data_IF_792730520353
#
_entry.id   IF_792730520353
#
_cell.length_a   1.000
_cell.length_b   1.000
_cell.length_c   1.000
_cell.angle_alpha   90.00
_cell.angle_beta   90.00
_cell.angle_gamma   90.00
#
_symmetry.space_group_name_H-M   'P 1'
#
loop_
_entity.id
_entity.type
_entity.pdbx_description
1 polymer ?
#
# COMPACT_ATOMS: atom_id res chain seq x y z
N UNK A 1 -42.74 -64.03 43.63
CA UNK A 1 -43.55 -63.49 42.44
C UNK A 1 -42.81 -62.00 42.33
N UNK A 2 -42.32 -61.16 42.24
CA UNK A 2 -41.66 -60.50 41.99
C UNK A 2 -41.72 -59.43 40.64
N UNK A 3 -42.15 -58.12 40.51
CA UNK A 3 -42.70 -57.74 39.63
C UNK A 3 -41.33 -56.33 39.38
N UNK A 4 -40.07 -56.72 38.05
CA UNK A 4 -39.35 -55.90 38.14
C UNK A 4 -40.31 -54.84 36.98
N UNK A 5 -39.74 -53.59 37.45
CA UNK A 5 -40.00 -52.37 37.13
C UNK A 5 -38.84 -51.73 36.09
N UNK A 6 -39.09 -51.81 34.93
CA UNK A 6 -38.33 -50.99 34.06
C UNK A 6 -38.43 -49.18 33.86
N UNK A 7 -37.35 -48.98 34.19
CA UNK A 7 -37.01 -47.51 34.30
C UNK A 7 -36.60 -47.29 33.11
N UNK A 8 -37.65 -46.60 32.35
CA UNK A 8 -36.94 -45.97 30.61
C UNK A 8 -36.18 -44.66 30.69
N UNK A 9 -34.92 -44.59 30.69
CA UNK A 9 -34.59 -43.19 30.83
C UNK A 9 -34.46 -42.15 29.37
N UNK A 10 -34.99 -41.49 29.56
CA UNK A 10 -35.01 -40.65 28.51
C UNK A 10 -33.74 -39.41 28.51
N UNK A 11 -32.65 -39.46 28.01
CA UNK A 11 -31.83 -38.87 27.49
C UNK A 11 -32.14 -37.68 26.57
N UNK A 12 -32.49 -36.57 26.99
CA UNK A 12 -32.61 -35.24 26.44
C UNK A 12 -31.41 -34.69 25.85
N UNK A 13 -31.10 -34.85 24.81
CA UNK A 13 -29.36 -34.35 23.73
C UNK A 13 -30.29 -32.61 23.37
N UNK A 14 -29.77 -31.75 25.08
CA UNK A 14 -29.82 -30.15 24.45
C UNK A 14 -28.58 -30.18 23.51
N UNK A 15 -29.45 -30.00 21.70
CA UNK A 15 -28.49 -29.09 20.83
C UNK A 15 -28.29 -27.86 21.42
N UNK A 16 -27.22 -27.43 22.15
CA UNK A 16 -26.79 -25.97 22.39
C UNK A 16 -26.28 -25.21 20.73
N UNK A 17 -27.18 -24.83 20.17
CA UNK A 17 -26.53 -23.84 19.26
C UNK A 17 -25.78 -22.78 19.72
N UNK A 18 -24.67 -22.72 19.47
CA UNK A 18 -23.55 -21.73 19.56
C UNK A 18 -24.21 -20.69 18.62
N UNK A 19 -24.74 -19.55 18.67
CA UNK A 19 -24.50 -18.47 17.98
C UNK A 19 -23.15 -17.58 17.90
N UNK A 20 -22.35 -17.75 17.01
CA UNK A 20 -21.19 -17.26 17.29
C UNK A 20 -21.51 -15.61 17.03
N UNK A 21 -21.49 -14.91 18.07
CA UNK A 21 -22.23 -13.50 17.77
C UNK A 21 -21.26 -13.19 17.59
N UNK A 22 -20.79 -12.49 16.09
CA UNK A 22 -19.44 -11.91 14.66
C UNK A 22 -19.62 -10.49 15.70
N UNK A 23 -18.79 -9.87 16.91
CA UNK A 23 -18.58 -9.11 16.88
C UNK A 23 -18.15 -7.92 15.41
N UNK A 24 -18.78 -7.58 15.09
CA UNK A 24 -18.82 -6.51 13.89
C UNK A 24 -18.24 -5.24 14.42
N UNK A 25 -16.46 -5.68 14.44
CA UNK A 25 -15.52 -4.78 14.57
C UNK A 25 -16.03 -3.28 14.15
N UNK A 26 -15.68 -2.18 14.70
CA UNK A 26 -16.42 -1.02 14.12
C UNK A 26 -14.94 -0.71 13.33
N UNK A 27 -15.57 -0.46 11.94
CA UNK A 27 -14.27 0.00 11.26
C UNK A 27 -14.18 1.84 11.96
N UNK A 28 -12.64 1.75 11.99
CA UNK A 28 -11.69 3.21 11.93
C UNK A 28 -12.14 3.93 11.27
N UNK A 29 -12.26 4.75 11.65
CA UNK A 29 -12.89 6.39 10.71
C UNK A 29 -11.81 7.40 10.84
N UNK A 30 -11.45 8.08 9.84
CA UNK A 30 -10.96 9.35 10.73
C UNK A 30 -11.58 10.48 9.84
N UNK A 31 -11.91 11.81 10.46
CA UNK A 31 -12.72 12.54 9.68
C UNK A 31 -12.02 13.53 8.63
N UNK A 32 -10.61 13.66 8.92
CA UNK A 32 -9.75 14.54 8.40
C UNK A 32 -8.91 13.96 7.37
N UNK A 33 -9.06 12.35 7.04
CA UNK A 33 -8.28 12.04 5.88
C UNK A 33 -9.08 11.56 4.69
N UNK A 34 -8.63 12.64 3.42
CA UNK A 34 -9.49 12.02 2.40
C UNK A 34 -9.89 10.61 2.07
N UNK A 35 -10.92 10.31 1.42
CA UNK A 35 -11.21 8.66 1.16
C UNK A 35 -10.42 8.48 -0.28
N UNK A 36 -10.43 9.41 -1.03
CA UNK A 36 -9.85 10.05 -2.56
C UNK A 36 -7.83 9.78 -2.23
N UNK A 37 -7.65 9.99 -1.31
CA UNK A 37 -6.01 10.50 -0.86
C UNK A 37 -5.05 8.81 -1.32
N UNK A 38 -4.19 9.13 -1.72
CA UNK A 38 -2.84 8.16 -1.55
C UNK A 38 -2.70 7.51 -0.49
N UNK A 39 -2.90 7.93 0.62
CA UNK A 39 -2.29 7.36 1.83
C UNK A 39 -3.47 6.61 2.45
N UNK A 40 -4.71 6.91 2.01
CA UNK A 40 -5.79 6.60 2.63
C UNK A 40 -5.75 5.15 3.36
N UNK A 41 -5.34 4.43 1.93
CA UNK A 41 -5.58 2.58 2.48
C UNK A 41 -4.51 2.29 3.43
N UNK A 42 -3.31 3.31 3.47
CA UNK A 42 -1.94 2.59 4.51
C UNK A 42 -2.41 3.54 5.55
N UNK A 43 -3.21 4.09 5.43
CA UNK A 43 -3.58 5.04 7.31
C UNK A 43 -5.03 4.09 7.80
N UNK A 44 -5.76 3.56 7.12
CA UNK A 44 -6.78 2.70 7.37
C UNK A 44 -6.38 0.96 8.15
N UNK A 45 -5.29 1.05 7.00
CA UNK A 45 -4.98 -0.50 7.02
C UNK A 45 -4.42 -1.03 8.44
N UNK A 46 -3.33 0.24 8.64
CA UNK A 46 -2.02 0.53 10.11
C UNK A 46 -3.06 0.93 11.27
N UNK A 47 -3.82 1.35 11.20
CA UNK A 47 -5.34 2.22 11.90
C UNK A 47 -6.17 0.61 12.56
N UNK A 48 -6.67 -0.41 11.46
CA UNK A 48 -7.11 -1.61 11.80
C UNK A 48 -6.31 -2.41 12.70
N UNK A 49 -5.26 -2.34 12.09
CA UNK A 49 -3.78 -3.25 13.08
C UNK A 49 -3.50 -2.47 14.36
N UNK A 50 -3.91 -1.48 14.91
CA UNK A 50 -3.58 -1.08 16.33
C UNK A 50 -1.92 -0.43 16.20
N UNK A 51 -1.51 -0.21 15.21
CA UNK A 51 -0.61 0.48 14.72
C UNK A 51 -0.43 2.08 15.05
N UNK A 52 -1.42 2.51 13.86
CA UNK A 52 -1.74 3.99 13.71
C UNK A 52 -3.45 4.28 14.71
N UNK A 53 -3.08 5.18 15.31
CA UNK A 53 -3.47 6.12 16.64
C UNK A 53 -3.90 7.59 15.93
N UNK A 54 -4.97 7.85 16.44
CA UNK A 54 -5.58 9.60 16.00
C UNK A 54 -5.09 10.10 17.46
N UNK A 55 -5.62 11.47 17.25
CA UNK A 55 -5.69 12.67 18.37
C UNK A 55 -6.75 12.43 19.08
N UNK A 56 -7.75 11.11 18.70
CA UNK A 56 -9.06 11.33 19.28
C UNK A 56 -9.87 11.88 18.38
N UNK A 57 -11.57 11.48 18.60
CA UNK A 57 -12.73 12.30 18.25
C UNK A 57 -12.77 11.83 17.06
N UNK A 58 -12.08 10.97 16.25
CA UNK A 58 -12.00 10.42 14.72
C UNK A 58 -10.81 11.84 14.02
N UNK A 59 -9.98 12.27 14.62
CA UNK A 59 -8.80 13.00 14.12
C UNK A 59 -7.72 12.43 13.85
N UNK A 60 -7.25 12.42 13.05
CA UNK A 60 -5.67 11.49 12.60
C UNK A 60 -4.13 12.42 12.98
N UNK A 61 -4.86 13.47 12.24
CA UNK A 61 -3.98 14.80 12.18
C UNK A 61 -3.36 15.02 10.78
N UNK A 62 -4.10 14.93 9.60
CA UNK A 62 -3.52 14.68 8.50
C UNK A 62 -2.92 15.85 8.02
N UNK A 63 -1.90 16.38 7.66
CA UNK A 63 -1.27 17.64 7.50
C UNK A 63 -0.15 17.92 7.78
N UNK A 64 -0.44 17.52 9.55
CA UNK A 64 0.55 17.73 10.43
C UNK A 64 2.17 17.14 10.30
N UNK A 65 3.16 17.81 10.53
CA UNK A 65 4.24 17.13 10.60
C UNK A 65 4.60 16.12 12.11
N UNK A 66 4.95 15.02 11.46
CA UNK A 66 5.47 14.10 12.51
C UNK A 66 6.08 14.05 13.44
N UNK A 67 6.09 14.16 14.92
CA UNK A 67 7.29 14.38 16.01
C UNK A 67 8.05 12.75 16.15
N UNK A 68 9.29 12.99 16.45
CA UNK A 68 10.40 11.84 16.71
C UNK A 68 9.77 10.73 17.79
N UNK A 69 8.75 11.26 18.93
CA UNK A 69 8.38 10.03 19.82
C UNK A 69 7.14 9.94 18.98
N UNK A 70 6.55 10.36 18.58
CA UNK A 70 5.52 9.76 17.66
C UNK A 70 5.72 8.31 16.47
N UNK A 71 6.73 8.88 15.92
CA UNK A 71 7.12 7.90 15.03
C UNK A 71 7.84 6.91 16.13
N UNK A 72 8.33 6.55 17.20
CA UNK A 72 8.75 6.17 18.11
C UNK A 72 7.75 5.22 18.77
N UNK A 73 6.37 5.50 18.56
CA UNK A 73 5.01 5.28 19.02
C UNK A 73 4.52 4.18 18.01
N UNK A 74 4.99 5.14 16.45
CA UNK A 74 4.40 3.82 15.62
C UNK A 74 5.38 2.64 15.05
N UNK A 75 6.38 2.69 15.40
CA UNK A 75 7.51 1.97 15.30
C UNK A 75 7.29 0.71 16.49
N UNK A 76 7.25 1.19 17.94
CA UNK A 76 7.45 0.12 18.86
C UNK A 76 5.99 -0.79 18.68
N UNK A 77 4.71 -0.34 18.45
CA UNK A 77 3.73 -1.00 18.14
C UNK A 77 3.75 -2.11 16.98
N UNK A 78 4.57 -1.18 15.89
CA UNK A 78 4.82 -2.58 14.67
C UNK A 78 5.90 -3.50 14.74
N UNK A 79 7.09 -3.35 15.53
CA UNK A 79 7.90 -4.04 15.43
C UNK A 79 7.72 -5.14 17.13
N UNK A 80 6.79 -4.87 17.83
CA UNK A 80 6.42 -5.08 19.15
C UNK A 80 7.47 -5.96 19.85
N UNK A 81 8.48 -5.19 20.48
CA UNK A 81 9.80 -5.62 20.40
C UNK A 81 9.72 -6.55 22.07
N UNK A 82 10.06 -6.96 22.66
CA UNK A 82 10.04 -7.49 24.05
C UNK A 82 10.09 -6.62 24.98
N UNK A 83 9.25 -6.38 25.84
CA UNK A 83 9.50 -5.30 27.03
C UNK A 83 9.85 -5.89 28.04
N UNK A 84 10.68 -4.91 28.57
CA UNK A 84 11.71 -4.87 29.65
C UNK A 84 10.96 -3.84 31.14
N UNK A 85 11.00 -4.28 32.37
CA UNK A 85 10.85 -3.62 33.54
C UNK A 85 11.70 -2.07 33.47
N UNK A 86 12.92 -2.27 32.90
CA UNK A 86 13.32 -1.14 33.14
C UNK A 86 14.03 -1.14 31.81
N UNK A 87 14.77 0.08 31.01
CA UNK A 87 15.73 0.44 30.26
C UNK A 87 16.59 1.87 30.76
N UNK A 88 17.65 1.52 30.25
CA UNK A 88 19.02 2.39 29.87
C UNK A 88 18.75 3.65 29.13
N UNK A 89 18.40 4.77 30.17
CA UNK A 89 18.08 5.99 29.50
C UNK A 89 19.25 6.93 28.97
N UNK A 90 19.50 6.70 27.71
CA UNK A 90 20.93 7.43 27.63
C UNK A 90 20.64 9.20 27.51
N UNK A 91 19.90 9.70 27.45
CA UNK A 91 19.02 11.01 27.02
C UNK A 91 18.87 12.07 27.91
N UNK A 92 19.31 12.94 28.32
CA UNK A 92 18.64 14.13 29.33
C UNK A 92 17.04 14.55 28.91
N UNK A 93 16.72 14.54 27.94
CA UNK A 93 15.75 15.02 27.37
C UNK A 93 14.19 14.06 27.63
N UNK A 94 14.38 12.56 27.89
CA UNK A 94 13.48 11.50 27.33
C UNK A 94 13.30 11.28 29.21
N UNK A 95 12.59 12.16 30.26
CA UNK A 95 11.82 11.79 30.79
C UNK A 95 10.00 11.71 31.20
N UNK A 96 9.31 11.40 32.00
CA UNK A 96 7.72 11.12 32.49
C UNK A 96 7.45 12.39 32.38
N UNK A 97 7.64 13.54 32.32
CA UNK A 97 7.65 14.77 32.29
C UNK A 97 7.21 15.11 30.37
N UNK A 98 8.16 14.95 29.99
CA UNK A 98 8.89 15.26 28.70
C UNK A 98 8.04 14.30 27.54
N UNK A 99 7.41 13.33 28.05
CA UNK A 99 7.42 12.54 26.72
C UNK A 99 6.22 11.45 27.23
N UNK A 100 5.08 11.22 26.41
CA UNK A 100 4.36 10.19 26.99
C UNK A 100 4.82 8.74 26.60
N UNK A 101 5.84 8.69 25.57
CA UNK A 101 6.44 7.39 24.59
C UNK A 101 7.93 7.51 25.24
N UNK A 102 8.00 7.50 26.39
CA UNK A 102 9.82 7.61 26.63
C UNK A 102 9.93 5.66 26.83
N UNK A 103 9.01 4.73 27.09
CA UNK A 103 8.94 3.41 26.98
C UNK A 103 9.58 3.06 25.88
N UNK A 104 9.07 3.41 25.16
CA UNK A 104 9.21 2.90 23.36
C UNK A 104 10.42 3.52 23.08
N UNK A 105 10.23 5.12 22.97
CA UNK A 105 11.82 5.33 22.88
C UNK A 105 12.54 4.94 23.08
N UNK A 106 12.98 4.26 24.56
CA UNK A 106 14.09 3.82 24.92
C UNK A 106 14.24 2.40 24.48
N UNK A 107 13.21 1.33 24.26
CA UNK A 107 13.13 0.25 24.00
C UNK A 107 13.35 0.31 22.59
N UNK A 108 13.06 1.09 21.97
CA UNK A 108 13.85 1.38 20.25
C UNK A 108 15.03 2.14 20.44
N UNK A 109 15.62 2.01 21.14
CA UNK A 109 17.20 2.57 21.43
C UNK A 109 18.32 1.63 21.26
N UNK A 110 17.66 0.72 22.43
CA UNK A 110 18.38 -0.37 22.64
C UNK A 110 18.25 -1.59 21.46
N UNK A 111 17.53 -1.59 20.77
CA UNK A 111 17.36 -1.84 19.43
C UNK A 111 18.35 -1.31 18.29
N UNK A 112 18.83 -0.19 18.62
CA UNK A 112 19.43 0.58 17.75
C UNK A 112 18.56 0.73 16.56
N UNK A 113 17.32 1.10 16.53
CA UNK A 113 16.45 1.85 15.41
C UNK A 113 16.36 3.46 15.73
N UNK A 114 16.83 3.65 16.98
CA UNK A 114 16.13 5.38 17.61
C UNK A 114 18.31 5.53 17.48
N UNK A 115 18.68 6.50 17.34
CA UNK A 115 19.69 7.16 18.26
C UNK A 115 19.47 8.85 18.52
N UNK A 116 20.17 8.97 19.48
CA UNK A 116 20.43 10.64 19.81
C UNK A 116 20.74 11.50 18.78
N UNK A 117 21.09 12.90 19.03
CA UNK A 117 21.44 13.42 18.08
C UNK A 117 23.30 13.88 18.35
N UNK A 118 23.72 12.57 19.56
CA UNK A 118 25.31 12.91 19.29
C UNK A 118 25.60 13.95 21.04
N UNK A 119 24.38 14.85 21.20
CA UNK A 119 24.41 15.83 22.58
C UNK A 119 24.08 14.95 23.79
N UNK A 120 24.17 13.91 23.64
CA UNK A 120 22.87 13.30 24.98
C UNK A 120 21.09 13.53 24.80
N UNK A 121 20.87 14.16 24.07
CA UNK A 121 19.39 14.75 23.69
C UNK A 121 18.93 13.55 22.48
N UNK A 122 17.83 12.86 22.60
CA UNK A 122 16.51 12.21 21.48
C UNK A 122 15.90 13.21 20.90
N UNK A 123 15.42 14.65 21.53
CA UNK A 123 14.63 15.66 21.05
C UNK A 123 13.27 14.59 20.59
N UNK A 124 12.20 14.53 21.21
CA UNK A 124 11.23 14.16 21.26
C UNK A 124 10.12 14.35 20.79
N UNK A 125 9.87 15.80 21.07
CA UNK A 125 9.20 16.79 20.23
C UNK A 125 9.34 17.44 18.78
N UNK A 126 10.71 17.44 18.67
CA UNK A 126 11.36 17.87 17.07
C UNK A 126 10.35 16.73 15.87
N UNK A 127 10.22 17.23 14.07
CA UNK A 127 9.38 16.90 13.85
C UNK A 127 10.61 16.45 13.08
N UNK A 128 10.23 14.90 12.27
CA UNK A 128 10.92 13.86 11.85
C UNK A 128 11.47 14.43 10.35
N UNK A 129 12.85 14.59 10.32
CA UNK A 129 13.05 14.59 8.57
C UNK A 129 13.49 13.19 8.13
N UNK A 130 13.34 13.55 6.53
CA UNK A 130 13.15 12.26 5.77
C UNK A 130 14.27 11.68 5.73
N UNK A 131 15.92 12.39 6.01
CA UNK A 131 16.89 11.15 6.15
C UNK A 131 16.64 10.51 7.71
N UNK A 132 16.34 11.22 8.55
CA UNK A 132 16.15 10.53 9.99
C UNK A 132 14.70 8.82 9.80
N UNK A 133 14.03 9.57 8.96
CA UNK A 133 12.88 8.68 8.58
C UNK A 133 13.75 7.63 7.93
N UNK A 134 14.85 7.61 6.72
CA UNK A 134 14.88 6.56 6.05
C UNK A 134 15.81 5.75 7.58
N UNK A 135 16.65 6.19 8.03
CA UNK A 135 18.01 6.15 8.98
C UNK A 135 16.57 4.78 10.09
N UNK A 136 15.56 5.03 10.25
CA UNK A 136 14.80 4.40 11.25
C UNK A 136 13.80 3.41 10.80
N UNK A 137 13.32 3.63 9.22
CA UNK A 137 12.83 1.99 8.43
C UNK A 137 14.13 1.05 8.37
N UNK A 138 15.23 1.57 7.85
CA UNK A 138 16.43 1.33 7.52
C UNK A 138 16.97 -0.29 8.55
N UNK A 139 16.76 0.51 10.05
CA UNK A 139 17.14 -0.06 11.39
C UNK A 139 15.85 -0.92 11.65
N UNK A 140 14.44 -0.64 11.64
CA UNK A 140 13.53 -1.01 12.17
C UNK A 140 13.18 -2.24 11.12
N UNK A 141 13.21 -2.69 10.19
CA UNK A 141 13.17 -3.09 8.91
C UNK A 141 14.44 -4.16 8.41
N UNK A 142 15.59 -4.08 9.12
CA UNK A 142 16.85 -4.22 8.58
C UNK A 142 16.54 -4.59 7.39
N UNK A 143 16.68 -3.23 6.17
CA UNK A 143 16.80 -3.22 4.97
C UNK A 143 18.06 -3.33 4.33
N UNK A 144 18.25 -4.15 3.37
CA UNK A 144 19.70 -4.25 2.76
C UNK A 144 19.45 -3.43 1.35
N UNK A 145 20.59 -2.77 0.87
CA UNK A 145 20.61 -2.01 -0.02
C UNK A 145 20.32 -3.10 -1.14
N UNK A 146 19.78 -2.78 -2.67
CA UNK A 146 19.42 -3.53 -3.48
C UNK A 146 20.28 -3.23 -4.90
N UNK A 147 20.20 -1.78 -4.56
CA UNK A 147 20.84 -1.23 -5.70
C UNK A 147 20.88 0.16 -5.51
N UNK A 148 21.42 1.07 -6.18
CA UNK A 148 21.74 2.69 -6.15
C UNK A 148 20.75 3.47 -6.38
N UNK A 149 20.79 4.92 -5.73
CA UNK A 149 20.08 5.88 -6.52
C UNK A 149 20.52 7.04 -7.03
N UNK A 150 19.82 7.67 -7.85
CA UNK A 150 19.86 8.80 -8.28
C UNK A 150 19.90 10.43 -7.61
N UNK A 151 19.63 10.80 -6.81
CA UNK A 151 18.88 11.38 -5.68
C UNK A 151 20.18 12.81 -6.09
N UNK A 152 20.17 14.04 -6.91
CA UNK A 152 20.97 14.61 -6.87
C UNK A 152 21.33 15.82 -5.62
N UNK A 153 20.35 15.84 -4.71
CA UNK A 153 20.01 16.27 -3.60
C UNK A 153 20.70 15.87 -2.57
N UNK A 154 21.54 14.14 -2.48
CA UNK A 154 21.75 13.28 -1.38
C UNK A 154 23.54 13.43 -1.72
N UNK A 155 23.85 13.75 -0.50
CA UNK A 155 25.71 13.70 -0.36
C UNK A 155 25.80 12.26 0.25
N UNK A 156 26.83 11.98 -0.99
CA UNK A 156 26.85 10.49 -1.40
C UNK A 156 28.01 9.54 -0.15
N UNK A 157 28.24 11.10 0.44
CA UNK A 157 29.46 10.76 1.49
C UNK A 157 28.72 10.91 2.83
N UNK A 158 27.51 11.60 2.66
CA UNK A 158 26.90 11.96 3.88
C UNK A 158 26.49 10.60 4.79
N UNK A 159 25.70 11.19 5.95
CA UNK A 159 25.41 9.74 7.28
C UNK A 159 24.01 8.96 6.60
N UNK A 160 23.64 9.63 5.91
CA UNK A 160 22.36 8.78 5.87
C UNK A 160 22.01 8.66 4.58
N UNK A 161 23.25 8.44 3.37
CA UNK A 161 22.92 7.81 2.23
C UNK A 161 23.30 6.46 2.19
N UNK A 162 23.60 5.47 2.96
CA UNK A 162 23.05 4.37 2.86
C UNK A 162 21.59 4.03 3.31
N UNK A 163 21.36 4.77 4.19
CA UNK A 163 19.55 4.42 4.72
C UNK A 163 18.80 5.37 3.60
N UNK A 164 18.94 6.22 2.90
CA UNK A 164 18.22 6.61 1.86
C UNK A 164 18.36 5.66 0.50
N UNK A 165 19.50 4.62 0.48
CA UNK A 165 19.79 4.30 -0.55
C UNK A 165 18.71 2.77 -0.51
N UNK A 166 18.68 1.88 0.84
CA UNK A 166 18.02 1.21 1.21
C UNK A 166 16.32 1.72 1.05
N UNK A 167 15.85 2.32 1.36
CA UNK A 167 14.42 2.64 1.69
C UNK A 167 14.39 3.10 0.15
N UNK A 168 15.14 3.54 -0.95
CA UNK A 168 14.58 3.58 -2.42
C UNK A 168 14.93 2.28 -3.13
N UNK A 169 16.06 1.79 -2.77
CA UNK A 169 16.29 0.16 -3.63
C UNK A 169 15.53 -1.00 -2.90
N UNK A 170 14.32 -0.57 -1.96
CA UNK A 170 13.67 -1.51 -1.35
C UNK A 170 11.70 -1.20 -1.63
N UNK A 171 12.18 -0.15 -2.31
CA UNK A 171 10.31 0.74 -3.02
C UNK A 171 9.64 1.15 -1.69
N UNK A 172 10.71 1.92 -1.31
CA UNK A 172 9.80 2.13 0.10
C UNK A 172 9.25 3.85 0.08
N UNK A 173 9.98 4.37 -1.07
CA UNK A 173 9.81 5.74 -1.45
C UNK A 173 10.36 6.24 -2.87
N UNK A 174 10.09 7.02 -3.69
CA UNK A 174 10.47 7.13 -5.09
C UNK A 174 11.11 8.77 -4.91
N UNK A 175 11.02 9.11 -3.89
CA UNK A 175 11.35 10.89 -3.60
C UNK A 175 10.34 11.64 -3.53
N UNK A 176 10.57 12.57 -3.81
CA UNK A 176 9.66 13.90 -3.96
C UNK A 176 8.85 14.08 -5.43
N UNK A 177 8.95 13.33 -5.90
CA UNK A 177 8.76 13.65 -7.65
C UNK A 177 9.13 14.11 -8.44
N UNK A 178 10.02 15.81 -7.91
CA UNK A 178 11.17 16.35 -8.62
C UNK A 178 12.23 15.81 -9.13
N UNK A 179 12.38 14.06 -8.82
CA UNK A 179 13.55 13.42 -9.04
C UNK A 179 14.73 13.52 -7.35
N UNK A 180 14.47 14.32 -6.58
CA UNK A 180 14.90 14.70 -5.34
C UNK A 180 14.32 13.79 -3.93
N UNK A 181 15.41 13.76 -3.20
CA UNK A 181 15.08 12.94 -1.95
C UNK A 181 14.40 13.95 -0.69
N UNK A 182 14.68 15.14 -0.85
CA UNK A 182 14.84 16.24 0.07
C UNK A 182 14.91 15.49 1.51
N UNK A 183 16.41 15.82 1.91
CA UNK A 183 16.70 14.81 2.70
C UNK A 183 16.15 15.92 4.38
N UNK A 184 16.31 16.74 4.39
CA UNK A 184 16.27 17.83 4.75
C UNK A 184 14.60 18.34 5.47
N UNK A 185 13.91 17.82 4.50
CA UNK A 185 12.31 17.93 4.39
C UNK A 185 11.84 17.13 5.83
N UNK A 186 10.71 17.96 6.34
CA UNK A 186 9.82 17.75 7.69
C UNK A 186 8.93 16.51 7.04
N UNK A 187 8.56 15.20 7.74
CA UNK A 187 7.64 14.48 7.10
C UNK A 187 6.58 14.62 7.68
N UNK A 188 5.11 14.43 6.78
CA UNK A 188 3.99 14.32 7.69
C UNK A 188 3.47 13.20 8.15
N UNK A 189 2.75 13.36 9.12
CA UNK A 189 2.15 12.10 9.56
C UNK A 189 1.77 10.54 8.64
N UNK A 190 0.81 11.46 7.30
CA UNK A 190 0.46 10.75 6.32
C UNK A 190 1.39 10.05 5.53
N UNK A 191 2.74 11.02 5.48
CA UNK A 191 3.55 10.60 4.86
C UNK A 191 4.70 9.11 5.43
N UNK A 192 4.58 9.25 6.81
CA UNK A 192 5.23 8.52 7.40
C UNK A 192 4.58 6.89 7.59
N UNK A 193 3.40 7.05 7.85
CA UNK A 193 2.57 6.04 7.33
C UNK A 193 2.08 5.47 6.25
N UNK A 194 2.39 6.08 5.41
CA UNK A 194 2.23 5.67 4.07
C UNK A 194 4.05 4.95 3.33
N UNK A 195 4.96 5.45 3.90
CA UNK A 195 6.18 4.55 4.55
C UNK A 195 6.64 3.37 5.18
N UNK A 196 5.76 3.31 6.28
CA UNK A 196 5.72 2.50 7.26
C UNK A 196 4.78 1.07 6.90
N UNK A 197 3.89 1.74 5.76
CA UNK A 197 3.00 1.03 4.77
C UNK A 197 3.96 0.13 4.00
N UNK A 198 4.34 1.19 3.52
CA UNK A 198 5.69 0.17 2.17
C UNK A 198 6.44 -0.84 2.55
N UNK A 199 6.91 -0.90 4.00
CA UNK A 199 8.06 -0.98 4.13
C UNK A 199 7.51 -2.46 5.55
N UNK A 200 6.00 -2.44 5.50
CA UNK A 200 5.54 -3.89 5.91
C UNK A 200 4.77 -5.04 4.80
N UNK A 201 5.11 -4.30 3.42
CA UNK A 201 4.57 -5.48 2.54
C UNK A 201 5.67 -5.96 2.40
N UNK A 202 5.37 -7.06 1.55
CA UNK A 202 6.12 -8.14 0.44
C UNK A 202 6.82 -6.93 -0.46
N UNK A 203 8.26 -7.32 -0.75
CA UNK A 203 8.84 -6.15 -1.64
C UNK A 203 8.61 -6.42 -3.39
N UNK A 204 7.15 -7.48 -3.33
CA UNK A 204 7.08 -7.78 -4.75
C UNK A 204 5.57 -6.83 -4.85
N UNK A 205 5.06 -6.51 -3.47
CA UNK A 205 3.46 -5.71 -3.46
C UNK A 205 4.35 -4.52 -3.38
N UNK A 206 5.02 -3.87 -3.35
CA UNK A 206 5.63 -2.60 -3.31
C UNK A 206 5.41 -1.83 -4.31
N UNK A 207 4.63 -0.46 -4.47
CA UNK A 207 4.06 0.05 -5.62
C UNK A 207 5.54 0.65 -6.51
N UNK A 208 6.41 0.90 -6.07
CA UNK A 208 7.81 1.17 -7.15
C UNK A 208 8.36 -0.35 -7.78
N UNK A 209 7.84 -1.68 -6.92
CA UNK A 209 8.35 -2.84 -7.68
C UNK A 209 7.98 -3.97 -8.67
N UNK A 210 6.31 -3.31 -8.52
CA UNK A 210 5.75 -3.72 -9.42
C UNK A 210 5.92 -2.80 -10.92
N UNK A 211 6.32 -1.76 -10.71
CA UNK A 211 6.69 -1.13 -12.31
C UNK A 211 7.96 -1.95 -13.05
N UNK A 212 8.99 -2.13 -12.04
CA UNK A 212 10.36 -2.48 -12.63
C UNK A 212 10.26 -3.92 -12.71
N UNK A 213 9.39 -4.72 -12.48
CA UNK A 213 8.73 -5.82 -13.08
C UNK A 213 8.93 -5.74 -14.64
N UNK A 214 9.73 -6.00 -15.34
CA UNK A 214 9.05 -6.58 -16.95
C UNK A 214 7.31 -6.92 -16.74
N UNK A 215 6.31 -6.22 -17.38
CA UNK A 215 5.23 -6.95 -18.10
C UNK A 215 5.11 -8.05 -18.47
N UNK A 216 4.29 -9.23 -17.90
CA UNK A 216 4.16 -10.31 -18.72
C UNK A 216 4.08 -9.83 -20.30
N UNK A 217 5.31 -9.92 -20.93
CA UNK A 217 4.70 -9.62 -22.62
C UNK A 217 3.05 -9.92 -22.74
N UNK A 218 2.59 -8.72 -22.87
CA UNK A 218 0.75 -8.86 -22.96
C UNK A 218 1.78 -9.47 -24.67
N UNK A 219 1.30 -10.81 -25.06
CA UNK A 219 1.50 -11.03 -26.30
C UNK A 219 -0.06 -10.23 -26.95
N UNK A 220 0.58 -9.62 -27.94
CA UNK A 220 -0.33 -8.30 -28.84
C UNK A 220 -1.28 -9.39 -28.94
N UNK A 221 -2.33 -9.15 -27.89
CA UNK A 221 -3.68 -9.92 -27.97
C UNK A 221 -4.24 -10.00 -30.01
N UNK A 222 -3.64 -10.87 -30.52
CA UNK A 222 -3.97 -11.33 -31.67
C UNK A 222 -5.28 -10.57 -31.61
N UNK A 223 -5.59 -9.23 -32.98
CA UNK A 223 -6.89 -8.47 -32.89
C UNK A 223 -7.21 -9.81 -33.65
N UNK A 224 -8.93 -10.23 -34.03
CA UNK A 224 -9.15 -11.31 -34.26
C UNK A 224 -9.01 -10.91 -35.92
N UNK A 225 -8.09 -11.66 -36.57
CA UNK A 225 -8.15 -11.31 -37.88
C UNK A 225 -9.37 -10.77 -38.76
N UNK A 226 -9.49 -9.89 -39.47
CA UNK A 226 -11.04 -9.51 -39.60
C UNK A 226 -11.68 -10.44 -40.81
N UNK A 227 -12.60 -11.43 -40.42
CA UNK A 227 -13.51 -12.25 -41.07
C UNK A 227 -13.56 -12.06 -42.26
N UNK A 228 -12.66 -12.42 -43.21
CA UNK A 228 -12.91 -12.18 -44.76
C UNK A 228 -14.61 -12.71 -45.03
N UNK A 229 -15.18 -12.51 -45.36
CA UNK A 229 -16.64 -12.51 -46.17
C UNK A 229 -16.38 -13.22 -47.38
N UNK A 230 -16.51 -14.27 -47.81
CA UNK A 230 -16.67 -14.85 -49.16
C UNK A 230 -17.36 -14.05 -50.15
N UNK A 231 -18.15 -13.69 -49.82
CA UNK A 231 -19.11 -12.44 -50.88
C UNK A 231 -20.07 -11.91 -50.09
N UNK A 232 -20.75 -11.13 -51.00
CA UNK A 232 -21.83 -9.91 -49.99
C UNK A 232 -23.03 -10.96 -48.79
N UNK A 233 -23.50 -11.72 -50.06
CA UNK A 233 -24.62 -12.66 -48.83
C UNK A 233 -24.01 -12.93 -47.73
N UNK A 234 -22.57 -13.32 -47.19
CA UNK A 234 -22.41 -13.70 -46.29
C UNK A 234 -21.98 -12.40 -45.13
N UNK A 235 -21.55 -11.54 -46.27
CA UNK A 235 -20.92 -9.78 -45.23
C UNK A 235 -22.48 -9.19 -44.76
N UNK A 236 -23.82 -9.49 -45.53
CA UNK A 236 -25.00 -8.47 -45.08
C UNK A 236 -25.89 -9.70 -44.31
N UNK A 237 -25.57 -10.95 -44.35
CA UNK A 237 -26.15 -11.83 -43.40
C UNK A 237 -25.57 -11.55 -41.46
N UNK A 238 -24.25 -11.04 -41.80
CA UNK A 238 -23.22 -10.69 -41.13
C UNK A 238 -23.90 -9.27 -40.22
N UNK A 239 -24.63 -8.47 -40.74
CA UNK A 239 -24.61 -7.27 -40.70
C UNK A 239 -24.09 -6.01 -40.79
N UNK A 240 -23.15 -6.72 -41.96
CA UNK A 240 -21.67 -5.48 -42.60
C UNK A 240 -22.31 -5.32 -43.71
N UNK A 241 -22.36 -4.34 -43.97
CA UNK A 241 -22.89 -3.37 -45.49
C UNK A 241 -21.76 -2.11 -45.71
N UNK A 242 -22.12 -1.72 -47.15
CA UNK A 242 -21.28 -0.85 -47.55
C UNK A 242 -19.84 -0.27 -47.02
N UNK A 243 -19.59 -1.75 -47.17
CA UNK A 243 -17.92 -1.58 -46.77
C UNK A 243 -16.75 -0.83 -48.04
N UNK A 244 -16.14 0.56 -47.07
CA UNK A 244 -15.41 1.49 -48.01
C UNK A 244 -13.95 0.50 -48.16
N UNK A 245 -13.41 0.82 -48.97
CA UNK A 245 -11.79 0.59 -49.20
C UNK A 245 -10.97 0.80 -48.08
N UNK A 246 -10.98 1.03 -47.08
CA UNK A 246 -10.27 1.29 -45.65
C UNK A 246 -11.06 0.32 -44.93
N UNK A 247 -12.43 -0.26 -44.69
CA UNK A 247 -12.36 -0.96 -43.64
C UNK A 247 -11.93 -2.95 -43.72
N UNK A 248 -11.78 -3.05 -42.98
CA UNK A 248 -10.36 -4.21 -42.44
C UNK A 248 -11.64 -5.38 -43.37
N UNK A 249 -12.93 -5.17 -43.57
CA UNK A 249 -13.87 -6.11 -44.16
C UNK A 249 -13.33 -6.25 -46.12
N UNK A 250 -12.90 -5.19 -46.22
CA UNK A 250 -13.11 -4.98 -47.99
C UNK A 250 -12.43 -5.89 -48.70
N UNK A 251 -13.13 -6.41 -49.62
CA UNK A 251 -12.37 -7.26 -50.54
C UNK A 251 -12.62 -6.49 -51.99
N UNK A 252 -11.68 -6.91 -53.09
CA UNK A 252 -11.99 -6.42 -54.49
C UNK A 252 -12.89 -7.30 -54.96
N UNK A 253 -13.43 -8.37 -54.72
CA UNK A 253 -13.59 -9.54 -54.87
C UNK A 253 -15.41 -9.56 -54.89
N UNK A 254 -15.57 -8.42 -53.69
CA UNK A 254 -16.99 -7.88 -53.31
C UNK A 254 -17.43 -6.62 -53.64
N UNK A 255 -16.35 -5.81 -54.18
CA UNK A 255 -16.72 -5.02 -54.81
C UNK A 255 -16.80 -4.65 -56.35
N UNK A 256 -18.04 -5.05 -56.59
CA UNK A 256 -18.53 -5.55 -58.27
C UNK A 256 -18.34 -4.65 -59.56
N UNK A 257 -18.41 -3.27 -59.27
CA UNK A 257 -18.45 -2.20 -59.99
C UNK A 257 -17.18 -1.26 -60.01
N UNK A 258 -16.31 -1.23 -59.16
CA UNK A 258 -15.45 -1.26 -58.53
C UNK A 258 -15.21 0.62 -58.06
N UNK A 259 -15.64 0.64 -57.79
CA UNK A 259 -16.00 2.20 -57.31
C UNK A 259 -15.84 2.41 -55.58
N UNK A 260 -15.28 1.90 -55.20
CA UNK A 260 -14.82 1.51 -53.63
C UNK A 260 -15.27 1.21 -52.75
N UNK A 261 -16.77 0.71 -52.52
CA UNK A 261 -18.02 0.66 -51.83
C UNK A 261 -18.25 -0.75 -51.86
N UNK A 262 -17.93 -1.61 -51.59
CA UNK A 262 -18.51 -3.15 -51.53
C UNK A 262 -19.94 -3.55 -50.48
N UNK A 263 -20.92 -4.03 -51.32
CA UNK A 263 -21.44 -5.39 -50.42
C UNK A 263 -22.30 -3.62 -50.31
N UNK A 264 -23.26 -3.00 -51.12
CA UNK A 264 -23.92 -1.78 -51.32
C UNK A 264 -25.64 -2.59 -50.81
N UNK A 265 -25.79 -1.70 -49.95
CA UNK A 265 -27.52 -1.76 -49.39
C UNK A 265 -28.29 -1.59 -50.67
N UNK A 266 -29.29 -1.98 -51.03
CA UNK A 266 -29.86 -2.13 -51.96
C UNK A 266 -30.80 -0.95 -51.43
N UNK A 267 -30.86 0.44 -52.52
CA UNK A 267 -31.72 1.22 -52.63
C UNK A 267 -32.94 0.70 -52.60
N UNK A 268 -33.84 0.29 -51.58
CA UNK A 268 -35.49 -0.06 -51.87
C UNK A 268 -35.86 1.03 -52.57
N UNK A 269 -35.99 1.31 -53.92
CA UNK A 269 -36.70 1.66 -55.67
C UNK A 269 -38.31 2.15 -54.30
N UNK A 270 -38.63 3.56 -55.02
CA UNK A 270 -39.81 3.86 -55.25
C UNK A 270 -40.63 3.32 -56.12
#
# INVERSE_FOLDING_TARGET
MGFKKLLLTGAIVATTAFTSIGTAQASIEFKDVPNNHWSYKAIMDLANKNIVAGYGNGIFGFGDDVTREQVAALMFRQLKPAVKEQYNNPYKDVTDRSTLFKKEILALTEMGVFAGDGTGNFRPKDSLTRDEMAQILTKGFQLQIRGDHNFPDVDRNGWANPAITAVKSNYITAGTGDGKFAPRMHVSREQYVQFLYNATLPLEERPGARQEQPQPEVKPEQKPEPKRFANCKEANDAGVYDITRDSPYYGKHLDRDGDGIACERKKSGK
#
